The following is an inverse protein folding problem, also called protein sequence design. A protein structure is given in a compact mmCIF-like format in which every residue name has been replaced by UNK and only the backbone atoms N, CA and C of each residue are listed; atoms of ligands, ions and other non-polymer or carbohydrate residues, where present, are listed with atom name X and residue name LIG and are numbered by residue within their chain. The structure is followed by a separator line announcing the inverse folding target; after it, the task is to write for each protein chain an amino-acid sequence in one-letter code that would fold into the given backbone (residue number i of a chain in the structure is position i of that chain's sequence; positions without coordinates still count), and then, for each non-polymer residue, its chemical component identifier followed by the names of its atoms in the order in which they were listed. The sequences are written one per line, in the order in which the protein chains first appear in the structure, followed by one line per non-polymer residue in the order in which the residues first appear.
data_IF_930868356431
#
_entry.id   IF_930868356431
#
_cell.length_a   1.000
_cell.length_b   1.000
_cell.length_c   1.000
_cell.angle_alpha   90.00
_cell.angle_beta   90.00
_cell.angle_gamma   90.00
#
_symmetry.space_group_name_H-M   'P 1'
#
loop_
_entity.id
_entity.type
_entity.pdbx_description
1 polymer ?
#
# COMPACT_ATOMS: atom_id res chain seq x y z
N UNK A 1 -16.27 -9.01 16.86
CA UNK A 1 -16.16 -7.89 15.64
C UNK A 1 -15.02 -7.77 15.99
N UNK A 2 -13.94 -8.29 14.89
CA UNK A 2 -12.19 -7.52 14.86
C UNK A 2 -12.35 -6.39 15.31
N UNK A 3 -12.07 -5.88 16.48
CA UNK A 3 -11.84 -4.14 16.33
C UNK A 3 -10.50 -3.65 15.41
N UNK A 4 -11.55 -2.94 14.05
CA UNK A 4 -10.64 -2.08 13.25
C UNK A 4 -10.19 -1.18 13.58
N UNK A 5 -8.62 -1.14 13.87
CA UNK A 5 -7.96 0.01 13.99
C UNK A 5 -8.40 1.03 13.18
N UNK A 6 -8.11 2.38 13.84
CA UNK A 6 -8.27 3.22 12.80
C UNK A 6 -6.41 3.56 12.17
N UNK A 7 -5.37 2.79 12.41
CA UNK A 7 -4.51 2.60 12.13
C UNK A 7 -4.29 1.53 11.03
N UNK A 8 -3.51 2.22 9.71
CA UNK A 8 -3.39 1.55 8.09
C UNK A 8 -1.91 1.21 8.24
N UNK A 9 -1.58 0.68 7.17
CA UNK A 9 -0.42 0.90 6.62
C UNK A 9 -0.47 0.49 4.98
N UNK A 10 0.79 1.05 4.36
CA UNK A 10 0.70 1.37 3.25
C UNK A 10 2.39 1.21 2.50
N UNK A 11 2.51 0.06 1.45
CA UNK A 11 4.00 -0.27 0.73
C UNK A 11 4.04 -0.11 -0.30
N UNK A 12 4.78 0.88 -1.04
CA UNK A 12 5.32 1.23 -2.13
C UNK A 12 6.36 0.34 -2.28
N UNK A 13 6.31 -0.30 -3.52
CA UNK A 13 6.88 -1.76 -4.15
C UNK A 13 7.86 -1.17 -5.16
N UNK A 14 8.65 -0.71 -5.06
CA UNK A 14 9.54 0.51 -6.31
C UNK A 14 10.45 -0.54 -6.94
N UNK A 15 10.42 -0.73 -8.02
CA UNK A 15 11.88 -1.28 -9.03
C UNK A 15 12.10 -0.62 -10.21
N UNK A 16 13.15 0.17 -10.31
CA UNK A 16 13.75 1.64 -11.13
C UNK A 16 12.35 2.22 -11.17
N UNK A 17 11.86 2.39 -12.44
CA UNK A 17 10.77 3.61 -12.70
C UNK A 17 9.16 2.60 -12.78
N UNK A 18 9.30 1.45 -12.20
CA UNK A 18 7.84 1.31 -11.66
C UNK A 18 7.58 0.65 -10.30
N UNK A 19 6.21 1.42 -10.11
CA UNK A 19 5.82 0.46 -8.64
C UNK A 19 4.91 -0.40 -8.66
N UNK A 20 4.52 -1.38 -7.82
CA UNK A 20 3.73 -2.69 -7.73
C UNK A 20 1.90 -2.17 -7.26
N UNK A 21 1.20 -1.97 -7.72
CA UNK A 21 -0.16 -1.71 -7.42
C UNK A 21 -1.00 -2.67 -6.99
N UNK A 22 -1.78 -2.84 -6.75
CA UNK A 22 -3.18 -3.73 -6.46
C UNK A 22 -4.09 -2.90 -6.49
N UNK A 23 -5.15 -3.71 -7.11
CA UNK A 23 -6.88 -3.61 -7.55
C UNK A 23 -7.44 -3.94 -6.21
N UNK A 24 -7.95 -2.59 -5.94
CA UNK A 24 -9.25 -2.92 -4.58
C UNK A 24 -10.46 -3.65 -4.52
N UNK A 25 -10.93 -4.64 -3.61
CA UNK A 25 -11.91 -5.21 -4.39
C UNK A 25 -12.90 -4.95 -2.81
N UNK A 26 -12.90 -3.90 -2.59
CA UNK A 26 -14.04 -3.65 -1.75
C UNK A 26 -13.95 -1.92 -1.11
N UNK A 27 -15.09 -1.82 -1.34
CA UNK A 27 -15.05 -0.25 -0.95
C UNK A 27 -14.80 0.79 0.16
N UNK A 28 -14.17 1.60 0.18
CA UNK A 28 -14.65 2.86 -0.42
C UNK A 28 -13.57 2.31 -2.10
N UNK A 29 -13.53 3.35 -3.34
CA UNK A 29 -12.82 2.92 -4.03
C UNK A 29 -12.79 1.74 -4.81
N UNK A 30 -13.78 0.76 -4.97
CA UNK A 30 -13.27 -0.56 -5.55
C UNK A 30 -13.02 -0.52 -7.32
N UNK A 31 -12.64 -1.51 -7.26
CA UNK A 31 -11.52 -1.40 -8.67
C UNK A 31 -10.68 -0.37 -8.72
N UNK A 32 -10.44 0.44 -7.88
CA UNK A 32 -9.41 1.36 -8.12
C UNK A 32 -8.17 1.12 -8.05
N UNK A 33 -7.06 1.23 -8.20
CA UNK A 33 -5.74 0.86 -8.01
C UNK A 33 -4.95 1.51 -6.49
N UNK A 34 -4.22 1.05 -5.72
CA UNK A 34 -3.51 1.29 -4.47
C UNK A 34 -2.31 0.83 -3.92
N UNK A 35 -1.90 1.02 -3.12
CA UNK A 35 -0.91 0.52 -2.90
C UNK A 35 -0.87 -1.08 -1.78
N UNK A 36 -0.35 -2.39 -1.78
CA UNK A 36 -0.43 -2.46 -0.94
C UNK A 36 -0.66 -2.51 0.78
N UNK A 37 -1.63 -2.81 1.09
CA UNK A 37 -1.86 -2.01 2.86
C UNK A 37 -2.74 -2.78 2.85
N UNK A 38 -3.51 -2.47 4.51
CA UNK A 38 -4.35 -2.98 5.28
C UNK A 38 -4.46 -2.05 6.70
N UNK A 39 -4.86 -2.82 7.69
CA UNK A 39 -5.59 -2.55 8.85
C UNK A 39 -4.16 -2.81 10.03
N UNK A 40 -3.97 -2.26 10.94
CA UNK A 40 -3.09 -2.86 11.78
C UNK A 40 -3.74 -3.25 12.63
N UNK A 41 -3.87 -4.80 13.76
CA UNK A 41 -4.08 -5.56 14.47
C UNK A 41 -3.33 -5.26 15.78
N UNK A 42 -4.62 -5.61 16.73
CA UNK A 42 -4.20 -5.04 18.14
C UNK A 42 -2.86 -5.39 18.94
N UNK A 43 -2.25 -6.31 18.12
CA UNK A 43 -1.18 -7.28 18.91
C UNK A 43 0.02 -7.20 18.05
N UNK A 44 0.17 -6.32 17.10
CA UNK A 44 0.97 -6.44 15.81
C UNK A 44 1.50 -4.99 16.49
N UNK A 45 3.04 -4.46 15.48
CA UNK A 45 3.88 -3.58 15.29
C UNK A 45 3.03 -2.96 13.87
N UNK A 46 3.08 -1.83 13.69
CA UNK A 46 2.69 -0.82 12.32
C UNK A 46 3.97 -1.51 11.25
N UNK A 47 5.13 -1.83 11.71
CA UNK A 47 6.18 -2.79 10.89
C UNK A 47 5.81 -4.10 9.98
N UNK A 48 5.08 -4.82 11.70
CA UNK A 48 4.48 -6.26 11.23
C UNK A 48 3.42 -6.50 10.35
N UNK A 49 2.40 -5.37 10.81
CA UNK A 49 1.48 -5.20 9.84
C UNK A 49 1.85 -4.91 8.47
N UNK A 50 2.33 -4.27 8.06
CA UNK A 50 2.99 -3.67 6.81
C UNK A 50 3.62 -5.25 6.04
N UNK A 51 4.10 -5.98 6.96
CA UNK A 51 4.93 -7.01 6.23
C UNK A 51 4.26 -8.12 5.91
N UNK A 52 3.07 -8.34 7.08
CA UNK A 52 1.68 -9.08 7.22
C UNK A 52 0.71 -8.75 5.72
N UNK A 53 0.25 -7.25 5.28
CA UNK A 53 -0.33 -7.00 4.25
C UNK A 53 0.10 -6.99 3.28
N UNK A 54 1.65 -6.78 2.51
CA UNK A 54 2.35 -7.56 1.72
C UNK A 54 2.35 -8.34 1.04
N UNK A 55 2.65 -9.49 2.32
CA UNK A 55 2.28 -11.10 2.24
C UNK A 55 1.52 -11.43 1.54
N UNK A 56 -0.10 -10.71 2.16
CA UNK A 56 -1.53 -11.65 2.12
C UNK A 56 -1.80 -11.00 0.73
N UNK A 57 -1.48 -9.75 0.31
CA UNK A 57 -1.83 -9.19 -0.75
C UNK A 57 -0.93 -9.75 -2.49
N UNK A 58 0.03 -9.66 -1.87
CA UNK A 58 1.25 -9.81 -3.00
C UNK A 58 2.19 -10.90 -3.06
N UNK A 59 2.29 -11.92 -1.73
CA UNK A 59 3.16 -12.94 -1.24
C UNK A 59 4.30 -12.87 -1.31
N UNK A 60 4.93 -11.41 -1.60
CA UNK A 60 6.52 -11.05 -1.30
C UNK A 60 6.36 -10.86 0.11
N UNK A 61 8.19 -11.60 0.46
CA UNK A 61 8.27 -11.66 1.85
C UNK A 61 9.46 -10.43 1.75
N UNK A 62 9.18 -9.09 1.66
CA UNK A 62 10.09 -7.82 1.64
C UNK A 62 10.74 -7.47 3.23
N UNK A 63 11.19 -6.56 3.12
CA UNK A 63 11.58 -6.08 4.57
C UNK A 63 11.48 -4.34 4.42
N UNK A 64 10.09 -3.62 4.01
CA UNK A 64 9.62 -2.39 4.30
C UNK A 64 10.36 -1.42 5.27
N UNK A 65 10.71 -0.01 4.83
CA UNK A 65 11.33 0.59 5.66
C UNK A 65 10.45 1.81 5.73
N UNK A 66 10.22 2.10 6.87
CA UNK A 66 9.18 3.31 7.62
C UNK A 66 9.66 4.54 6.30
N UNK A 67 8.61 4.91 6.39
CA UNK A 67 9.03 6.49 5.22
C UNK A 67 8.24 7.30 5.34
N UNK A 68 7.20 7.41 6.05
CA UNK A 68 6.11 8.77 6.75
C UNK A 68 4.77 8.23 7.03
N UNK A 69 4.07 8.98 8.17
CA UNK A 69 2.84 8.99 8.05
C UNK A 69 1.85 9.94 7.77
N UNK A 70 0.69 9.72 7.39
CA UNK A 70 -0.28 10.49 6.63
C UNK A 70 -1.52 10.46 7.39
N UNK A 71 -2.14 11.56 7.88
CA UNK A 71 -3.00 11.82 8.67
C UNK A 71 -4.01 13.11 8.20
N UNK A 72 -4.16 13.35 6.88
CA UNK A 72 -4.96 14.48 6.75
C UNK A 72 -6.79 13.61 7.16
N UNK A 73 -7.32 14.70 7.79
CA UNK A 73 -8.81 14.38 8.39
C UNK A 73 -9.82 13.74 7.07
N UNK A 74 -9.32 13.81 6.06
CA UNK A 74 -10.56 13.85 4.87
C UNK A 74 -9.55 12.34 3.89
N UNK A 75 -8.67 11.99 4.34
CA UNK A 75 -7.87 10.90 3.41
C UNK A 75 -8.84 9.60 3.18
N UNK A 76 -9.79 9.16 3.96
CA UNK A 76 -10.44 8.20 4.01
C UNK A 76 -11.81 8.56 4.38
N UNK A 77 -12.61 8.36 3.56
CA UNK A 77 -14.16 8.68 3.35
C UNK A 77 -14.98 8.19 4.50
N UNK A 78 -14.12 7.24 5.07
CA UNK A 78 -14.65 6.20 6.53
C UNK A 78 -14.70 7.03 7.56
N UNK A 79 -13.41 7.82 7.85
CA UNK A 79 -13.46 9.13 9.21
C UNK A 79 -11.95 8.79 9.47
N UNK A 80 -11.91 9.22 10.47
CA UNK A 80 -10.43 9.33 11.08
C UNK A 80 -9.10 8.61 11.21
N UNK A 81 -8.65 8.38 10.13
CA UNK A 81 -7.47 7.28 9.63
C UNK A 81 -6.44 7.87 9.76
N UNK A 82 -5.04 6.98 10.22
CA UNK A 82 -3.75 7.35 10.24
C UNK A 82 -3.19 6.37 9.01
N UNK A 83 -2.29 6.39 8.18
CA UNK A 83 -1.66 5.46 7.33
C UNK A 83 -0.07 5.89 7.76
N UNK A 84 0.25 4.73 8.05
CA UNK A 84 2.02 4.38 8.02
C UNK A 84 2.91 3.91 6.62
N UNK A 85 2.88 4.86 5.77
CA UNK A 85 3.63 4.52 4.28
C UNK A 85 4.94 4.17 4.43
N UNK A 86 5.79 3.13 3.64
CA UNK A 86 6.90 2.08 4.12
C UNK A 86 7.43 2.23 2.12
N UNK A 87 8.60 1.99 2.22
CA UNK A 87 8.61 1.77 0.70
C UNK A 87 9.77 0.46 1.42
N UNK A 88 9.97 -0.39 -0.12
CA UNK A 88 10.76 -1.01 -0.68
C UNK A 88 11.20 -0.88 -1.97
N UNK A 89 12.69 -0.94 -2.20
CA UNK A 89 13.56 -1.02 -3.65
C UNK A 89 13.73 -2.40 -3.77
N UNK A 90 13.22 -2.98 -5.02
CA UNK A 90 13.15 -4.40 -5.20
C UNK A 90 13.86 -4.46 -7.02
N UNK A 91 14.59 -5.14 -7.37
CA UNK A 91 14.94 -5.51 -8.98
C UNK A 91 13.28 -6.97 -9.21
N UNK A 92 12.48 -6.21 -10.18
CA UNK A 92 11.44 -6.87 -10.19
C UNK A 92 11.40 -8.28 -10.82
N UNK A 93 13.00 -8.53 -11.34
CA UNK A 93 13.20 -9.93 -12.14
C UNK A 93 13.26 -11.10 -11.37
N UNK A 94 13.52 -10.27 -9.89
CA UNK A 94 14.34 -11.05 -8.69
C UNK A 94 12.83 -11.44 -7.70
N UNK A 95 11.78 -10.70 -8.30
CA UNK A 95 10.43 -11.20 -7.60
C UNK A 95 9.24 -11.37 -8.14
N UNK A 96 8.51 -12.40 -7.83
CA UNK A 96 7.11 -13.19 -8.54
C UNK A 96 6.14 -12.51 -7.75
N UNK A 97 5.53 -11.52 -7.42
CA UNK A 97 4.06 -10.90 -7.14
C UNK A 97 3.03 -11.98 -7.89
N UNK A 98 2.38 -12.44 -6.50
CA UNK A 98 0.99 -13.46 -7.19
C UNK A 98 -0.28 -12.36 -6.28
N UNK A 99 -0.82 -12.58 -6.84
CA UNK A 99 -2.49 -12.32 -6.33
C UNK A 99 -3.20 -13.22 -5.25
N UNK A 100 -3.44 -12.52 -4.05
CA UNK A 100 -3.97 -13.38 -3.17
C UNK A 100 -4.96 -12.81 -2.49
N UNK A 101 -5.57 -13.71 -1.81
CA UNK A 101 -7.49 -13.26 -1.23
C UNK A 101 -7.50 -12.13 -1.29
N UNK A 102 -7.21 -10.34 -0.84
CA UNK A 102 -8.18 -9.88 -0.84
C UNK A 102 -7.90 -8.28 -2.24
N UNK A 103 -6.64 -8.95 -2.92
CA UNK A 103 -6.20 -8.51 -4.63
C UNK A 103 -6.76 -9.28 -5.71
N UNK A 104 -7.88 -8.25 -6.19
CA UNK A 104 -8.05 -8.93 -7.71
C UNK A 104 -7.54 -8.50 -8.58
N UNK A 105 -6.35 -7.80 -8.63
CA UNK A 105 -5.29 -7.59 -9.65
C UNK A 105 -4.19 -7.46 -9.24
N UNK A 106 -2.75 -7.65 -9.62
CA UNK A 106 -1.45 -6.97 -9.43
C UNK A 106 -0.75 -6.56 -10.66
N UNK A 107 -0.39 -5.51 -10.41
CA UNK A 107 0.32 -5.03 -11.60
C UNK A 107 1.55 -4.16 -11.86
N UNK A 108 2.46 -3.71 -12.46
CA UNK A 108 3.63 -3.27 -12.39
C UNK A 108 3.33 -2.03 -13.65
N UNK A 109 3.25 -0.86 -12.50
CA UNK A 109 3.06 0.70 -13.53
C UNK A 109 4.16 1.24 -13.82
N UNK A 110 4.22 1.33 -14.60
CA UNK A 110 5.40 2.98 -15.02
C UNK A 110 5.23 4.22 -13.85
N UNK A 111 5.84 4.82 -13.41
CA UNK A 111 5.64 5.50 -12.35
C UNK A 111 5.41 7.02 -13.01
N UNK A 112 5.46 7.40 -14.44
CA UNK A 112 5.46 8.19 -14.76
C UNK A 112 4.21 8.12 -15.87
N UNK A 113 3.36 7.17 -15.48
CA UNK A 113 1.94 6.90 -16.49
C UNK A 113 1.33 5.92 -15.31
N UNK A 114 0.70 6.67 -13.99
CA UNK A 114 0.27 6.25 -12.82
C UNK A 114 -1.08 5.79 -13.24
N UNK A 115 -2.05 4.68 -12.92
CA UNK A 115 -3.40 4.63 -13.38
C UNK A 115 -4.41 5.50 -11.97
N UNK A 116 -5.63 6.70 -12.19
CA UNK A 116 -6.27 6.77 -10.77
C UNK A 116 -5.80 5.90 -9.76
N UNK A 117 -5.77 6.39 -8.44
CA UNK A 117 -5.01 5.70 -7.28
C UNK A 117 -6.56 6.00 -6.50
N UNK A 118 -6.21 4.83 -5.13
CA UNK A 118 -7.39 5.40 -4.48
C UNK A 118 -7.03 6.00 -3.12
N UNK A 119 -7.65 6.88 -2.38
CA UNK A 119 -7.60 7.50 -1.52
C UNK A 119 -6.32 8.65 -1.45
N UNK A 120 -5.62 9.04 -0.68
CA UNK A 120 -4.32 9.98 -1.17
C UNK A 120 -3.27 9.24 -1.45
N UNK A 121 -2.91 8.19 -1.76
CA UNK A 121 -2.35 7.07 -2.57
C UNK A 121 -1.42 7.96 -3.60
N UNK A 122 -1.86 9.03 -4.57
CA UNK A 122 -1.07 9.31 -5.19
C UNK A 122 -0.35 10.28 -4.63
N UNK A 123 -0.40 11.22 -3.46
CA UNK A 123 0.35 11.81 -2.72
C UNK A 123 1.21 10.89 -2.11
N UNK A 124 1.58 9.97 -1.25
CA UNK A 124 2.27 9.05 -0.94
C UNK A 124 3.50 9.01 -1.80
N UNK A 125 2.96 8.17 -3.30
CA UNK A 125 4.03 8.13 -4.31
C UNK A 125 4.61 9.46 -4.72
N UNK A 126 4.13 10.17 -5.01
CA UNK A 126 5.00 11.47 -4.79
C UNK A 126 5.69 12.03 -4.08
N UNK A 127 5.46 12.11 -2.59
CA UNK A 127 6.48 12.20 -1.82
C UNK A 127 7.84 11.36 -1.33
N UNK A 128 7.38 9.70 -1.54
CA UNK A 128 8.40 9.05 -1.71
C UNK A 128 9.77 9.03 -2.61
N UNK A 129 9.09 9.52 -3.59
CA UNK A 129 10.02 10.16 -5.11
C UNK A 129 10.44 11.60 -4.86
N UNK A 130 10.39 11.80 -3.76
CA UNK A 130 10.72 13.22 -3.96
C UNK A 130 10.43 14.38 -4.48
N UNK A 131 8.79 14.30 -4.99
CA UNK A 131 8.18 14.98 -6.61
C UNK A 131 7.57 16.17 -5.52
N UNK A 132 7.76 16.32 -4.29
CA UNK A 132 7.06 17.56 -3.94
C UNK A 132 7.76 18.16 -3.23
#
# INVERSE_FOLDING_TARGET
MKHKSNLTTDTAVISNDEILLIKRKNEPFKDMWALPGGFVDENETILKCAKRELQEETSLILQPKFHSFYDDPNRDPRGRYISFAHVCYVNKENVNPIAKDDAKELKWFNLNNLPPLAFDHYIIIQNILNIV
#
